data_IF_186946806141
#
_entry.id   IF_186946806141
#
_cell.length_a   1.000
_cell.length_b   1.000
_cell.length_c   1.000
_cell.angle_alpha   90.00
_cell.angle_beta   90.00
_cell.angle_gamma   90.00
#
_symmetry.space_group_name_H-M   'P 1'
#
loop_
_entity.id
_entity.type
_entity.pdbx_description
1 polymer ?
#
# COMPACT_ATOMS: atom_id res chain seq x y z
N UNK A 1 -6.10 20.40 25.06
CA UNK A 1 -6.55 19.51 23.66
C UNK A 1 -6.64 20.52 22.77
N UNK A 2 -7.62 21.59 22.82
CA UNK A 2 -7.65 21.98 21.61
C UNK A 2 -6.84 23.53 21.31
N UNK A 3 -5.45 23.50 21.89
CA UNK A 3 -4.57 25.34 21.38
C UNK A 3 -3.90 23.75 19.96
N UNK A 4 -4.10 25.14 19.59
CA UNK A 4 -3.30 24.88 17.96
C UNK A 4 -2.02 24.72 18.01
N UNK A 5 -1.80 23.53 17.41
CA UNK A 5 -0.21 23.08 16.93
C UNK A 5 0.59 24.70 17.17
N UNK A 6 2.03 24.77 17.70
CA UNK A 6 2.26 25.70 17.02
C UNK A 6 3.03 25.38 15.96
N UNK A 7 4.02 26.02 14.95
CA UNK A 7 4.42 26.46 13.29
C UNK A 7 5.95 25.13 13.89
N UNK A 8 6.70 25.77 14.77
CA UNK A 8 7.69 24.35 15.56
C UNK A 8 7.17 22.80 15.55
N UNK A 9 5.98 22.66 16.24
CA UNK A 9 5.64 21.59 16.79
C UNK A 9 5.44 20.92 14.93
N UNK A 10 4.58 21.56 14.36
CA UNK A 10 3.66 21.05 13.11
C UNK A 10 5.48 20.66 11.92
N UNK A 11 6.13 21.32 12.04
CA UNK A 11 7.60 21.45 10.98
C UNK A 11 7.77 19.80 11.79
N UNK A 12 8.06 19.81 13.27
CA UNK A 12 8.96 18.58 14.29
C UNK A 12 8.04 17.31 13.46
N UNK A 13 6.81 17.29 13.49
CA UNK A 13 5.58 15.76 13.04
C UNK A 13 5.71 15.92 11.82
N UNK A 14 5.94 16.66 10.54
CA UNK A 14 6.20 16.70 9.68
C UNK A 14 7.44 15.88 9.29
N UNK A 15 8.79 16.16 9.94
CA UNK A 15 10.04 15.43 9.80
C UNK A 15 10.05 14.17 10.40
N UNK A 16 9.42 13.62 11.34
CA UNK A 16 9.35 12.46 11.88
C UNK A 16 8.32 11.45 11.34
N UNK A 17 7.08 11.95 10.52
CA UNK A 17 6.53 11.64 10.00
C UNK A 17 7.62 10.80 8.58
N UNK A 18 7.96 11.99 7.97
CA UNK A 18 9.14 11.60 7.08
C UNK A 18 10.16 10.16 7.32
N UNK A 19 11.15 10.52 8.76
CA UNK A 19 11.71 9.64 8.73
C UNK A 19 11.06 7.89 9.31
N UNK A 20 9.42 8.17 9.59
CA UNK A 20 8.93 7.35 9.46
C UNK A 20 8.50 6.07 8.33
N UNK A 21 7.83 7.26 7.52
CA UNK A 21 7.53 6.65 6.28
C UNK A 21 9.21 5.49 5.40
N UNK A 22 10.37 6.27 5.66
CA UNK A 22 12.07 5.75 5.37
C UNK A 22 12.18 4.28 6.28
N UNK A 23 11.84 3.78 7.27
CA UNK A 23 11.87 3.10 8.14
C UNK A 23 10.69 1.85 7.29
N UNK A 24 9.45 2.19 7.31
CA UNK A 24 8.47 1.78 7.02
C UNK A 24 8.55 0.91 5.11
N UNK A 25 8.99 1.81 3.99
CA UNK A 25 9.38 1.57 2.92
C UNK A 25 10.22 0.92 2.47
N UNK A 26 11.54 0.12 3.67
CA UNK A 26 12.51 -0.29 3.51
C UNK A 26 12.38 -1.98 4.05
N UNK A 27 12.03 -1.68 4.83
CA UNK A 27 11.37 -3.66 5.71
C UNK A 27 11.01 -4.91 5.06
N UNK A 28 11.32 -4.20 3.86
CA UNK A 28 11.51 -6.05 2.88
C UNK A 28 13.18 -6.39 2.79
N UNK A 29 13.38 -7.10 3.97
CA UNK A 29 14.59 -8.16 3.94
C UNK A 29 15.77 -8.53 2.87
N UNK A 30 16.26 -7.43 2.18
CA UNK A 30 17.39 -7.65 1.64
C UNK A 30 18.15 -6.28 1.46
N UNK A 31 17.97 -5.28 2.31
CA UNK A 31 18.61 -4.10 2.16
C UNK A 31 18.93 -3.68 3.78
N UNK A 32 18.44 -4.52 4.85
CA UNK A 32 18.48 -3.52 6.31
C UNK A 32 19.45 -2.87 6.47
N UNK A 33 20.55 -3.75 6.33
CA UNK A 33 21.84 -2.51 7.05
C UNK A 33 22.00 -1.23 6.57
N UNK A 34 22.28 -0.94 5.49
CA UNK A 34 21.92 0.16 4.74
C UNK A 34 20.64 1.32 4.82
N UNK A 35 19.76 0.38 4.73
CA UNK A 35 18.44 1.54 5.05
C UNK A 35 18.10 1.51 6.50
N UNK A 36 18.92 0.87 7.63
CA UNK A 36 18.38 1.44 9.14
C UNK A 36 19.45 2.51 9.25
N UNK A 37 20.85 2.52 8.55
CA UNK A 37 21.49 3.52 9.07
C UNK A 37 20.55 4.79 8.39
N UNK A 38 20.27 5.24 7.45
CA UNK A 38 19.54 6.00 6.94
C UNK A 38 18.53 6.61 7.65
N UNK A 39 17.47 5.42 8.15
CA UNK A 39 16.84 5.74 8.98
C UNK A 39 16.52 6.53 10.39
N UNK A 40 17.70 5.48 10.98
CA UNK A 40 18.53 6.20 12.31
C UNK A 40 19.12 7.50 12.25
N UNK A 41 20.12 7.96 10.82
CA UNK A 41 20.23 9.08 10.88
C UNK A 41 19.27 10.53 10.56
N UNK A 42 18.49 10.05 10.00
CA UNK A 42 17.09 11.01 9.55
C UNK A 42 16.31 11.10 11.55
N UNK A 43 16.28 10.25 11.92
CA UNK A 43 15.81 9.89 13.39
C UNK A 43 16.64 10.88 14.18
N UNK A 44 17.92 10.76 14.13
CA UNK A 44 18.87 11.27 15.12
C UNK A 44 19.01 13.06 14.94
N UNK A 45 18.81 13.00 13.49
CA UNK A 45 19.08 14.40 12.65
C UNK A 45 17.67 15.64 13.24
N UNK A 46 16.45 14.51 13.18
CA UNK A 46 14.86 15.34 13.83
C UNK A 46 15.35 15.55 15.05
N UNK A 47 15.53 14.13 15.87
CA UNK A 47 16.14 14.63 17.65
C UNK A 47 16.63 15.53 18.02
N UNK A 48 17.75 15.57 17.25
CA UNK A 48 19.36 16.74 17.93
C UNK A 48 18.38 18.11 16.89
N UNK A 49 17.91 18.09 16.14
CA UNK A 49 17.18 19.68 15.86
C UNK A 49 16.07 20.09 16.60
N UNK A 50 15.44 19.10 16.84
CA UNK A 50 14.17 19.00 18.21
C UNK A 50 14.86 19.12 19.81
N UNK A 51 15.73 18.89 20.06
CA UNK A 51 16.60 18.68 21.46
C UNK A 51 17.17 20.18 21.38
N UNK A 52 17.73 20.62 19.91
CA UNK A 52 18.76 21.43 20.52
C UNK A 52 19.78 21.13 21.04
N UNK A 53 20.13 20.05 21.33
CA UNK A 53 21.47 19.47 22.14
C UNK A 53 21.86 18.01 21.41
N UNK A 54 23.05 18.29 21.45
CA UNK A 54 23.75 16.29 20.76
C UNK A 54 23.24 15.74 21.60
N UNK A 55 22.84 14.11 21.17
CA UNK A 55 22.36 12.85 21.58
C UNK A 55 23.28 12.44 22.74
N UNK A 56 23.76 12.59 23.94
CA UNK A 56 24.52 12.22 24.83
C UNK A 56 24.01 12.28 26.49
N UNK A 57 24.53 11.40 27.15
CA UNK A 57 24.08 11.00 28.44
C UNK A 57 23.80 11.88 29.52
N UNK A 58 24.65 13.58 29.22
CA UNK A 58 24.43 14.42 30.44
C UNK A 58 23.20 15.27 30.35
N UNK A 59 22.38 14.92 28.94
CA UNK A 59 20.99 16.03 28.74
C UNK A 59 20.08 15.44 28.70
N UNK A 60 19.55 13.94 29.50
CA UNK A 60 18.22 13.36 29.48
C UNK A 60 17.13 14.23 30.42
N UNK A 61 17.59 14.76 31.45
CA UNK A 61 16.67 15.70 32.45
C UNK A 61 16.15 16.94 32.03
N UNK A 62 17.11 17.52 30.98
CA UNK A 62 16.95 18.47 29.72
C UNK A 62 15.99 18.16 29.23
N UNK A 63 16.06 17.02 27.96
CA UNK A 63 15.24 16.79 27.70
C UNK A 63 13.76 16.06 27.71
N UNK A 64 13.61 15.30 28.69
CA UNK A 64 12.39 15.32 29.55
C UNK A 64 11.89 16.31 29.85
N UNK A 65 12.59 17.44 30.69
CA UNK A 65 11.85 18.31 30.66
C UNK A 65 11.09 19.51 29.59
N UNK A 66 12.41 19.58 28.52
CA UNK A 66 11.24 19.69 26.72
C UNK A 66 10.50 18.90 26.13
N UNK A 67 10.10 18.00 26.13
CA UNK A 67 9.13 16.63 25.91
C UNK A 67 7.99 17.15 27.25
N UNK A 68 7.98 17.04 28.31
CA UNK A 68 6.87 17.72 29.29
C UNK A 68 6.74 18.85 29.06
N UNK A 69 6.78 20.24 28.41
CA UNK A 69 6.33 21.05 28.23
C UNK A 69 5.55 21.00 27.11
N UNK A 70 5.79 20.19 25.70
CA UNK A 70 5.27 19.77 24.39
C UNK A 70 3.94 19.63 24.73
N UNK A 71 3.13 19.90 23.56
CA UNK A 71 2.00 19.74 23.33
C UNK A 71 1.85 17.77 23.69
N UNK A 72 0.64 17.53 24.08
CA UNK A 72 0.65 15.79 24.67
C UNK A 72 0.32 15.07 23.20
N UNK A 73 -0.22 15.40 22.21
CA UNK A 73 0.46 14.85 20.55
C UNK A 73 1.28 14.92 20.32
N UNK A 74 2.04 15.96 20.13
CA UNK A 74 3.98 16.20 19.57
C UNK A 74 4.44 15.26 20.64
N UNK A 75 4.53 15.42 22.37
CA UNK A 75 5.18 14.28 23.04
C UNK A 75 5.21 13.04 22.37
N UNK A 76 4.05 12.29 22.53
CA UNK A 76 3.18 10.97 21.86
C UNK A 76 4.48 10.73 20.85
N UNK A 77 3.81 11.25 19.74
CA UNK A 77 4.93 11.72 18.42
C UNK A 77 6.28 11.34 18.45
N UNK A 78 6.94 12.00 18.99
CA UNK A 78 8.57 11.66 19.68
C UNK A 78 8.83 11.16 20.21
N UNK A 79 7.54 10.64 21.05
CA UNK A 79 8.17 9.19 22.03
C UNK A 79 8.00 7.79 21.37
N UNK A 80 7.70 7.55 20.63
CA UNK A 80 6.97 6.56 19.12
C UNK A 80 8.39 6.44 18.28
N UNK A 81 8.48 8.08 17.74
CA UNK A 81 10.20 8.29 17.12
C UNK A 81 11.29 7.67 17.59
N UNK A 82 11.78 7.88 19.29
CA UNK A 82 12.67 7.47 19.71
C UNK A 82 12.50 5.55 20.05
N UNK A 83 11.34 5.23 20.36
CA UNK A 83 10.86 4.36 20.22
C UNK A 83 11.40 3.33 19.00
N UNK A 84 10.96 3.74 17.93
CA UNK A 84 11.22 3.54 16.64
C UNK A 84 12.87 3.35 16.52
N UNK A 85 13.45 4.28 16.54
CA UNK A 85 15.34 4.44 16.59
C UNK A 85 15.90 3.60 17.40
N UNK A 86 15.08 3.25 18.33
CA UNK A 86 15.94 1.93 19.71
C UNK A 86 15.56 0.88 18.73
N UNK A 87 14.26 0.41 18.20
CA UNK A 87 13.87 -0.81 17.95
C UNK A 87 15.22 -0.98 16.29
N UNK A 88 15.27 -0.10 15.66
CA UNK A 88 16.40 0.06 14.65
C UNK A 88 17.58 -0.27 14.60
N UNK A 89 17.86 0.43 15.71
CA UNK A 89 19.52 0.14 16.59
C UNK A 89 19.55 -0.96 17.18
N UNK A 90 18.41 -1.30 17.65
CA UNK A 90 18.86 -3.16 18.52
C UNK A 90 18.95 -4.60 17.07
N UNK A 91 18.24 -4.13 16.34
CA UNK A 91 18.57 -4.64 15.05
C UNK A 91 20.02 -5.44 13.94
N UNK A 92 20.80 -4.00 14.38
CA UNK A 92 21.89 -3.91 13.69
C UNK A 92 22.84 -4.42 14.73
N UNK A 93 23.71 -5.50 14.15
CA UNK A 93 24.66 -6.53 15.08
C UNK A 93 25.88 -5.87 15.19
N UNK A 94 26.41 -4.97 14.44
CA UNK A 94 27.54 -4.40 14.76
C UNK A 94 27.42 -3.09 15.56
N UNK A 95 26.51 -2.82 16.14
CA UNK A 95 26.24 -1.35 16.79
C UNK A 95 26.49 -1.67 17.86
N UNK A 96 28.28 -1.43 18.41
CA UNK A 96 28.85 -1.95 19.83
C UNK A 96 28.64 -0.41 20.16
N UNK A 97 27.40 0.74 19.96
CA UNK A 97 26.99 1.60 20.54
C UNK A 97 26.04 1.28 21.83
N UNK A 98 26.31 0.54 22.88
CA UNK A 98 25.40 -0.11 23.56
C UNK A 98 25.30 1.36 24.44
N UNK A 99 25.69 2.28 24.30
CA UNK A 99 25.44 3.70 25.46
C UNK A 99 24.50 4.24 24.56
N UNK A 100 24.32 3.87 23.30
CA UNK A 100 22.45 4.73 22.77
C UNK A 100 21.65 3.95 23.27
N UNK A 101 21.59 2.95 23.11
CA UNK A 101 20.55 1.94 23.36
C UNK A 101 19.94 2.08 25.10
N UNK A 102 20.71 2.16 25.56
CA UNK A 102 20.25 2.45 27.67
C UNK A 102 19.70 3.60 27.25
N UNK A 103 20.70 4.74 26.60
CA UNK A 103 20.01 6.23 26.89
C UNK A 103 18.93 6.27 26.26
N UNK A 104 18.48 5.65 25.08
CA UNK A 104 16.86 6.10 24.60
C UNK A 104 15.96 4.74 25.51
N UNK A 105 16.31 3.55 25.89
CA UNK A 105 15.24 3.44 26.45
C UNK A 105 15.18 3.82 27.68
N UNK A 106 16.29 4.42 28.55
CA UNK A 106 16.04 5.86 30.13
C UNK A 106 15.21 6.61 29.58
N UNK A 107 15.05 7.42 28.19
CA UNK A 107 14.43 8.62 27.51
C UNK A 107 13.04 7.87 27.80
N UNK A 108 12.94 7.04 27.14
CA UNK A 108 11.43 6.55 26.59
C UNK A 108 11.32 5.74 28.26
N UNK A 109 11.72 5.09 29.39
CA UNK A 109 11.00 4.68 30.51
C UNK A 109 10.70 6.19 31.27
N UNK A 110 11.69 7.01 31.11
CA UNK A 110 11.17 8.39 32.31
C UNK A 110 9.91 8.83 31.05
N UNK A 111 10.13 9.43 29.94
CA UNK A 111 8.82 10.24 29.42
C UNK A 111 7.82 9.83 29.06
N UNK A 112 7.57 8.20 29.29
CA UNK A 112 6.70 7.47 29.18
C UNK A 112 6.03 7.19 30.49
N UNK A 113 4.76 8.53 30.94
CA UNK A 113 4.19 8.76 31.69
C UNK A 113 2.71 7.74 31.45
N UNK A 114 2.94 6.90 30.62
CA UNK A 114 1.69 6.18 30.45
C UNK A 114 0.98 5.01 31.23
N UNK A 115 0.49 4.91 32.40
CA UNK A 115 -0.10 4.15 33.31
C UNK A 115 0.33 2.74 32.95
N UNK A 116 -0.22 2.86 31.74
CA UNK A 116 0.02 1.37 30.53
C UNK A 116 1.38 0.41 30.66
N UNK A 117 2.18 1.71 30.06
CA UNK A 117 3.83 0.93 29.71
C UNK A 117 4.44 1.19 31.27
N UNK A 118 4.10 1.66 32.29
CA UNK A 118 4.84 1.98 33.71
C UNK A 118 3.98 0.22 33.92
N UNK A 119 2.59 -0.09 33.83
CA UNK A 119 2.05 -1.65 34.57
C UNK A 119 2.83 -2.68 33.97
N UNK A 120 2.61 -2.59 32.20
CA UNK A 120 3.66 -3.45 31.61
C UNK A 120 5.19 -3.28 31.91
N UNK A 121 5.81 -2.17 32.57
CA UNK A 121 7.14 -2.87 32.74
C UNK A 121 7.38 -3.76 34.43
N UNK A 122 6.23 -2.61 35.37
CA UNK A 122 6.01 -3.58 36.59
C UNK A 122 5.56 -4.96 36.55
N UNK A 123 4.74 -5.34 35.74
CA UNK A 123 4.33 -7.03 35.18
C UNK A 123 5.60 -7.52 34.71
N UNK A 124 6.42 -6.91 33.81
CA UNK A 124 7.79 -7.98 33.40
C UNK A 124 8.64 -7.86 34.56
N UNK A 125 8.95 -7.26 35.44
CA UNK A 125 9.77 -7.15 36.33
C UNK A 125 9.30 -8.41 37.51
N UNK A 126 8.15 -8.58 37.77
CA UNK A 126 7.79 -9.41 39.02
C UNK A 126 7.43 -10.82 38.09
N UNK A 127 7.68 -10.83 36.52
CA UNK A 127 7.16 -12.66 36.13
C UNK A 127 6.25 -12.81 36.54
N UNK A 128 4.76 -11.93 36.17
CA UNK A 128 3.24 -11.98 36.80
C UNK A 128 2.75 -12.22 35.86
N UNK A 129 2.18 -13.60 34.73
CA UNK A 129 1.72 -13.50 34.05
C UNK A 129 -0.03 -13.31 33.85
N UNK A 130 -0.60 -13.30 35.51
CA UNK A 130 -1.43 -12.95 35.93
C UNK A 130 -2.20 -11.23 35.50
N UNK A 131 -1.08 -10.54 36.01
CA UNK A 131 -1.20 -8.85 36.08
C UNK A 131 -0.83 -9.17 34.28
N UNK A 132 0.06 -9.92 33.25
CA UNK A 132 0.10 -9.37 31.61
C UNK A 132 -1.21 -10.06 31.16
N UNK A 133 -2.16 -10.79 31.64
CA UNK A 133 -3.50 -11.08 31.70
C UNK A 133 -4.26 -9.86 31.30
N UNK A 134 -4.43 -9.30 32.32
CA UNK A 134 -5.54 -7.81 32.41
C UNK A 134 -5.09 -6.66 31.12
N UNK A 135 -3.86 -6.75 30.82
CA UNK A 135 -4.05 -6.37 29.32
C UNK A 135 -4.28 -6.69 27.91
N UNK A 136 -4.64 -8.46 28.06
CA UNK A 136 -5.23 -9.03 26.98
C UNK A 136 -7.03 -8.68 26.89
N UNK A 137 -7.53 -7.86 28.15
CA UNK A 137 -9.33 -7.45 27.56
C UNK A 137 -9.18 -6.97 26.53
N UNK A 138 -10.26 -7.01 25.64
CA UNK A 138 -10.27 -6.80 24.49
C UNK A 138 -10.73 -5.27 24.43
N UNK A 139 -10.79 -4.23 25.82
CA UNK A 139 -10.85 -3.36 26.08
C UNK A 139 -9.71 -2.25 26.09
N UNK A 140 -8.69 -3.15 26.79
CA UNK A 140 -7.61 -2.45 26.62
C UNK A 140 -6.41 -2.41 25.23
N UNK A 141 -7.07 -3.81 25.03
CA UNK A 141 -6.21 -4.07 23.58
C UNK A 141 -6.54 -2.99 22.35
N UNK A 142 -7.64 -2.95 22.27
CA UNK A 142 -7.90 -1.80 21.65
C UNK A 142 -7.56 -0.27 21.98
N UNK A 143 -7.22 0.03 22.51
CA UNK A 143 -6.19 0.96 23.41
C UNK A 143 -5.44 1.18 23.07
N UNK A 144 -4.23 0.40 23.05
CA UNK A 144 -3.25 0.72 23.35
C UNK A 144 -2.80 1.24 21.61
N UNK A 145 -1.46 2.42 22.17
CA UNK A 145 -1.14 2.50 21.06
C UNK A 145 -0.25 1.56 20.16
N UNK A 146 0.17 1.50 19.16
CA UNK A 146 1.18 0.40 18.68
C UNK A 146 2.28 0.06 18.88
N UNK A 147 3.54 1.34 19.74
CA UNK A 147 4.20 1.02 20.52
C UNK A 147 4.12 0.00 21.96
N UNK A 148 3.11 0.97 22.53
CA UNK A 148 2.27 -0.31 23.66
C UNK A 148 1.83 -1.97 23.67
N UNK A 149 1.58 -1.87 22.34
CA UNK A 149 1.60 -3.48 22.20
C UNK A 149 2.67 -4.32 21.27
N UNK A 150 3.31 -3.63 20.96
CA UNK A 150 4.68 -4.21 20.33
C UNK A 150 5.50 -4.78 22.00
N UNK A 151 5.23 -3.96 23.07
CA UNK A 151 6.37 -4.28 24.07
C UNK A 151 5.86 -5.00 25.20
N UNK A 152 3.87 -4.74 24.76
CA UNK A 152 3.31 -5.88 25.69
C UNK A 152 3.64 -7.83 25.00
N UNK A 153 3.11 -7.50 23.61
CA UNK A 153 4.01 -8.97 22.87
C UNK A 153 5.22 -9.72 23.07
N UNK A 154 6.40 -8.10 23.23
CA UNK A 154 7.70 -8.99 23.74
C UNK A 154 7.80 -9.07 24.97
N UNK A 155 6.91 -8.52 25.92
CA UNK A 155 7.27 -9.12 27.57
C UNK A 155 6.52 -10.71 27.36
N UNK A 156 5.94 -10.53 26.76
CA UNK A 156 4.66 -11.83 27.04
C UNK A 156 5.74 -13.15 26.37
N UNK A 157 6.64 -13.09 25.07
CA UNK A 157 7.37 -13.89 24.90
C UNK A 157 8.61 -13.96 25.59
N UNK A 158 9.00 -13.05 26.46
CA UNK A 158 10.09 -13.27 27.45
C UNK A 158 9.43 -14.22 28.56
N UNK A 159 8.36 -13.89 29.23
CA UNK A 159 7.76 -14.98 29.83
C UNK A 159 6.89 -16.08 29.26
N UNK A 160 7.56 -16.52 28.50
CA UNK A 160 7.06 -17.70 27.23
C UNK A 160 5.31 -17.90 27.02
N UNK A 161 5.13 -16.48 27.09
CA UNK A 161 3.45 -16.97 26.95
C UNK A 161 3.17 -16.36 25.37
N UNK A 162 3.50 -16.91 24.39
CA UNK A 162 3.57 -17.34 22.76
C UNK A 162 2.15 -16.91 22.37
N UNK A 163 1.17 -17.66 23.28
CA UNK A 163 -0.52 -17.39 22.56
C UNK A 163 -1.04 -16.04 22.58
N UNK A 164 -1.23 -16.03 23.93
CA UNK A 164 -1.31 -14.23 24.21
C UNK A 164 -0.30 -13.32 23.32
N UNK A 165 0.94 -13.51 23.20
CA UNK A 165 2.05 -12.65 22.95
C UNK A 165 1.55 -12.80 20.76
N UNK A 166 1.01 -13.82 20.61
CA UNK A 166 0.11 -14.30 19.16
C UNK A 166 -1.36 -13.21 18.85
N UNK A 167 -2.03 -13.57 20.17
CA UNK A 167 -3.20 -12.57 20.27
C UNK A 167 -3.21 -11.28 20.46
N UNK A 168 -1.99 -10.27 20.86
CA UNK A 168 -2.16 -9.55 21.00
C UNK A 168 -1.78 -8.78 19.96
N UNK A 169 -0.27 -9.30 19.19
CA UNK A 169 -0.26 -8.93 17.81
C UNK A 169 -1.12 -9.02 16.71
N UNK A 170 -2.26 -10.32 16.76
CA UNK A 170 -3.28 -9.92 15.62
C UNK A 170 -4.13 -8.51 16.19
N UNK A 171 -3.94 -8.26 16.85
CA UNK A 171 -5.53 -7.50 17.22
C UNK A 171 -4.91 -5.88 16.95
N UNK A 172 -3.60 -5.67 17.24
CA UNK A 172 -2.66 -4.71 17.23
C UNK A 172 -2.50 -4.27 16.15
N UNK A 173 -2.74 -5.52 15.19
CA UNK A 173 -1.96 -5.51 14.20
C UNK A 173 -3.44 -4.64 13.18
N UNK A 174 -5.05 -5.64 13.32
CA UNK A 174 -6.34 -5.17 13.29
C UNK A 174 -6.67 -3.90 13.61
N UNK A 175 -5.73 -3.12 14.22
CA UNK A 175 -6.04 -1.98 14.77
C UNK A 175 -4.99 -0.50 13.93
N UNK A 176 -4.07 -1.20 14.41
CA UNK A 176 -3.08 -0.37 13.23
C UNK A 176 -2.14 -1.16 12.78
N UNK A 177 -2.51 -1.04 11.69
CA UNK A 177 -2.11 -2.04 9.91
C UNK A 177 -1.35 -1.42 9.31
N UNK A 178 -1.07 -0.20 9.71
CA UNK A 178 0.12 0.41 8.42
C UNK A 178 1.75 0.50 10.30
N UNK A 179 1.42 -0.38 10.49
CA UNK A 179 2.50 -0.16 12.19
C UNK A 179 3.87 -0.94 11.64
N UNK A 180 4.58 -0.24 11.52
CA UNK A 180 6.37 -0.91 11.20
C UNK A 180 6.44 -2.09 12.62
N UNK A 181 5.82 -1.63 13.77
CA UNK A 181 6.55 -2.52 15.40
C UNK A 181 5.51 -3.83 14.88
N UNK A 182 4.50 -3.25 14.53
CA UNK A 182 3.64 -5.03 14.49
C UNK A 182 3.70 -5.75 12.94
N UNK A 183 3.94 -5.06 11.98
CA UNK A 183 4.31 -5.87 10.78
C UNK A 183 5.30 -6.26 10.47
N UNK A 184 6.55 -5.82 10.74
CA UNK A 184 8.23 -6.60 10.75
C UNK A 184 8.32 -7.57 11.52
N UNK A 185 7.14 -7.93 11.96
CA UNK A 185 7.48 -9.38 12.78
C UNK A 185 6.69 -10.38 12.56
N UNK A 186 7.53 -12.08 12.05
CA UNK A 186 6.73 -13.41 11.29
C UNK A 186 5.72 -14.15 12.81
N UNK A 187 4.84 -14.07 12.64
CA UNK A 187 4.29 -14.93 13.63
C UNK A 187 5.06 -16.40 13.72
N UNK A 188 5.37 -16.99 14.43
CA UNK A 188 5.98 -18.22 15.06
C UNK A 188 5.46 -19.31 14.77
N UNK A 189 4.21 -19.35 14.32
CA UNK A 189 3.11 -20.19 13.26
C UNK A 189 3.24 -20.08 11.45
N UNK A 190 3.55 -18.59 11.54
CA UNK A 190 4.01 -18.39 9.98
C UNK A 190 5.42 -19.17 9.39
N UNK A 191 6.25 -19.23 10.70
CA UNK A 191 7.50 -19.75 10.53
C UNK A 191 7.70 -21.09 10.31
N UNK A 192 7.03 -21.84 11.50
CA UNK A 192 6.63 -23.10 10.63
C UNK A 192 5.95 -23.77 9.90
N UNK A 193 5.08 -22.77 8.76
CA UNK A 193 4.20 -23.14 7.76
C UNK A 193 5.32 -23.09 6.63
N UNK A 194 6.61 -22.16 6.78
CA UNK A 194 7.46 -21.92 5.86
C UNK A 194 8.41 -22.94 5.72
N UNK A 195 8.53 -23.99 6.81
CA UNK A 195 9.57 -24.81 6.86
C UNK A 195 8.66 -26.53 6.07
N UNK A 196 7.36 -26.80 6.36
CA UNK A 196 6.58 -27.53 6.85
C UNK A 196 6.70 -27.47 4.27
N UNK A 197 5.99 -26.04 3.76
CA UNK A 197 5.94 -26.26 2.74
C UNK A 197 6.86 -26.39 1.69
N UNK A 198 8.28 -26.67 2.35
CA UNK A 198 9.31 -27.23 1.45
C UNK A 198 9.20 -28.49 1.14
N UNK A 199 8.06 -29.72 1.27
CA UNK A 199 7.93 -30.68 1.17
C UNK A 199 6.44 -30.93 0.76
N UNK A 200 5.93 -29.84 0.38
CA UNK A 200 4.35 -30.62 -0.37
C UNK A 200 3.71 -29.31 -1.69
N UNK A 201 4.17 -30.13 -2.67
CA UNK A 201 3.27 -28.75 -3.30
C UNK A 201 2.13 -29.88 -3.86
N UNK A 202 0.94 -29.23 -4.01
CA UNK A 202 0.02 -29.41 -4.46
C UNK A 202 -1.46 -28.55 -3.66
N UNK A 203 -1.58 -27.56 -3.64
CA UNK A 203 -3.52 -26.61 -4.33
C UNK A 203 -2.90 -25.67 -4.48
N UNK A 204 -4.36 -25.27 -5.23
CA UNK A 204 -4.23 -24.15 -6.43
C UNK A 204 -4.55 -22.82 -5.74
N UNK A 205 -4.26 -22.47 -3.98
CA UNK A 205 -3.99 -21.65 -3.48
C UNK A 205 -2.14 -21.55 -3.40
N UNK A 206 -1.80 -22.52 -3.57
CA UNK A 206 -0.29 -22.33 -3.53
C UNK A 206 0.68 -22.07 -4.74
N UNK A 207 -0.26 -21.45 -5.62
CA UNK A 207 0.32 -21.04 -7.34
C UNK A 207 0.28 -19.73 -6.87
N UNK A 208 -0.43 -19.09 -5.99
CA UNK A 208 -0.18 -17.42 -6.26
C UNK A 208 0.48 -17.12 -5.01
N UNK A 209 0.55 -17.54 -4.26
CA UNK A 209 1.55 -16.95 -3.12
C UNK A 209 3.21 -17.21 -3.63
N UNK A 210 3.16 -18.72 -4.21
CA UNK A 210 4.86 -19.05 -4.88
C UNK A 210 4.93 -17.56 -5.96
N UNK A 211 4.17 -17.74 -6.61
CA UNK A 211 4.33 -16.27 -7.83
C UNK A 211 4.99 -15.10 -7.43
N UNK A 212 3.85 -14.37 -6.03
CA UNK A 212 5.12 -13.29 -5.40
C UNK A 212 6.26 -13.59 -5.21
N UNK A 213 6.26 -14.58 -4.54
CA UNK A 213 7.75 -15.14 -4.43
C UNK A 213 9.14 -14.35 -5.11
N UNK A 214 8.66 -15.58 -5.70
CA UNK A 214 8.96 -15.98 -7.00
C UNK A 214 9.76 -14.54 -7.85
N UNK A 215 8.19 -13.64 -7.92
CA UNK A 215 8.87 -12.22 -8.94
C UNK A 215 9.73 -11.15 -7.87
N UNK A 216 9.57 -11.94 -6.55
CA UNK A 216 10.64 -10.93 -5.29
C UNK A 216 12.01 -11.36 -5.83
N UNK A 217 12.07 -13.19 -6.18
CA UNK A 217 13.76 -13.58 -6.46
C UNK A 217 13.83 -13.24 -7.84
N UNK A 218 13.20 -12.92 -8.72
CA UNK A 218 13.40 -12.61 -10.10
C UNK A 218 14.44 -10.90 -10.10
N UNK A 219 13.56 -9.65 -8.91
CA UNK A 219 14.52 -9.10 -9.05
C UNK A 219 15.53 -8.67 -8.23
N UNK A 220 15.73 -9.86 -7.32
CA UNK A 220 17.12 -10.07 -6.39
C UNK A 220 18.07 -10.17 -7.41
N UNK A 221 17.52 -11.23 -8.46
CA UNK A 221 18.40 -11.80 -9.44
C UNK A 221 19.28 -10.32 -9.96
N UNK A 222 18.16 -9.73 -11.14
CA UNK A 222 18.39 -8.90 -11.56
C UNK A 222 19.47 -7.38 -10.83
N UNK A 223 19.04 -7.09 -9.64
CA UNK A 223 19.97 -6.53 -8.59
C UNK A 223 21.32 -7.07 -8.74
N UNK A 224 21.54 -8.27 -8.57
CA UNK A 224 22.80 -9.04 -8.25
C UNK A 224 23.52 -9.12 -9.98
N UNK A 225 22.90 -8.95 -10.67
CA UNK A 225 23.14 -9.06 -12.46
C UNK A 225 23.23 -10.45 -13.07
N UNK A 226 22.44 -11.36 -12.44
CA UNK A 226 21.98 -12.28 -12.79
C UNK A 226 21.01 -12.56 -14.00
N UNK A 227 21.18 -11.62 -14.80
CA UNK A 227 20.03 -11.50 -15.96
C UNK A 227 19.34 -12.74 -16.30
N UNK A 228 20.16 -13.24 -16.75
CA UNK A 228 19.44 -14.86 -17.72
C UNK A 228 18.51 -15.57 -16.48
N UNK A 229 19.00 -16.15 -15.12
CA UNK A 229 18.34 -16.58 -13.99
C UNK A 229 16.88 -15.63 -13.88
N UNK A 230 17.22 -14.11 -14.19
CA UNK A 230 15.92 -13.44 -13.75
C UNK A 230 14.56 -13.57 -14.79
N UNK A 231 15.35 -13.61 -16.26
CA UNK A 231 14.00 -13.67 -17.35
C UNK A 231 13.78 -14.72 -16.89
N UNK A 232 14.11 -16.19 -16.70
CA UNK A 232 13.70 -16.76 -16.73
C UNK A 232 12.29 -17.41 -15.55
N UNK A 233 12.67 -17.08 -14.06
CA UNK A 233 12.14 -16.54 -13.57
C UNK A 233 10.21 -16.02 -14.33
N UNK A 234 10.80 -14.30 -14.38
CA UNK A 234 9.91 -13.96 -15.47
C UNK A 234 9.35 -14.16 -16.54
N UNK A 235 9.55 -15.14 -17.24
CA UNK A 235 9.09 -16.20 -18.10
C UNK A 235 8.08 -17.10 -17.76
N UNK A 236 8.62 -17.71 -16.41
CA UNK A 236 7.61 -18.68 -15.52
C UNK A 236 6.29 -17.74 -15.34
N UNK A 237 6.25 -16.75 -14.37
CA UNK A 237 5.33 -16.06 -14.10
C UNK A 237 4.47 -15.50 -15.05
N UNK A 238 4.92 -15.17 -16.42
CA UNK A 238 3.73 -14.80 -17.26
C UNK A 238 3.38 -15.94 -17.45
N UNK A 239 3.94 -17.14 -17.98
CA UNK A 239 3.31 -18.07 -18.77
C UNK A 239 2.25 -19.35 -17.78
N UNK A 240 2.81 -19.19 -16.43
CA UNK A 240 1.86 -19.74 -15.50
C UNK A 240 0.42 -19.22 -14.82
N UNK A 241 0.45 -17.86 -15.10
CA UNK A 241 -0.31 -17.02 -14.22
C UNK A 241 -1.16 -16.15 -14.96
N UNK A 242 -0.70 -15.45 -16.49
CA UNK A 242 -1.57 -15.05 -17.16
C UNK A 242 -3.04 -15.52 -17.86
N UNK A 243 -2.63 -16.80 -17.90
CA UNK A 243 -3.94 -17.47 -18.30
C UNK A 243 -4.87 -17.79 -17.69
N UNK A 244 -4.70 -17.85 -16.32
CA UNK A 244 -5.70 -18.26 -15.14
C UNK A 244 -6.02 -16.76 -14.46
N UNK A 245 -5.68 -15.80 -14.74
CA UNK A 245 -5.12 -14.63 -14.14
C UNK A 245 -5.11 -14.92 -12.48
N UNK A 246 -4.30 -15.81 -12.05
CA UNK A 246 -3.94 -16.23 -10.67
C UNK A 246 -3.44 -15.19 -9.95
N UNK A 247 -2.62 -14.67 -10.22
CA UNK A 247 -1.83 -13.13 -9.69
C UNK A 247 -2.94 -11.98 -9.66
N UNK A 248 -2.73 -11.09 -8.54
CA UNK A 248 -3.26 -10.23 -8.08
C UNK A 248 -2.87 -9.10 -9.02
N UNK A 249 -3.73 -8.24 -9.47
CA UNK A 249 -3.34 -6.99 -10.43
C UNK A 249 -1.98 -6.51 -10.52
N UNK A 250 -1.82 -5.46 -9.24
CA UNK A 250 -0.62 -5.24 -8.39
C UNK A 250 0.47 -6.06 -8.85
N UNK A 251 0.43 -7.45 -8.42
CA UNK A 251 1.95 -8.39 -8.82
C UNK A 251 2.05 -8.41 -10.16
N UNK A 252 1.21 -8.28 -11.27
CA UNK A 252 1.56 -8.47 -13.08
C UNK A 252 1.73 -7.25 -13.12
N UNK A 253 1.57 -6.36 -12.42
CA UNK A 253 2.08 -5.13 -12.99
C UNK A 253 3.48 -4.49 -12.35
N UNK A 254 3.71 -4.62 -11.23
CA UNK A 254 5.01 -4.87 -10.27
C UNK A 254 5.85 -6.05 -11.78
N UNK A 255 5.68 -7.28 -11.72
CA UNK A 255 6.56 -8.11 -13.05
C UNK A 255 6.70 -7.44 -13.95
N UNK A 256 5.62 -6.77 -14.79
CA UNK A 256 5.90 -6.34 -16.07
C UNK A 256 6.92 -4.88 -16.18
N UNK A 257 6.78 -3.99 -15.16
CA UNK A 257 8.03 -3.04 -15.03
C UNK A 257 9.22 -3.54 -14.61
N UNK A 258 9.47 -4.44 -13.74
CA UNK A 258 10.63 -5.49 -13.35
C UNK A 258 11.17 -5.74 -14.85
N UNK A 259 10.42 -6.23 -15.46
CA UNK A 259 10.57 -6.46 -17.37
C UNK A 259 10.83 -6.13 -17.92
N UNK A 260 10.92 -4.83 -17.62
CA UNK A 260 11.09 -3.65 -18.55
C UNK A 260 12.50 -2.91 -18.26
N UNK A 261 12.38 -2.86 -17.03
CA UNK A 261 14.16 -2.45 -16.48
C UNK A 261 15.21 -3.97 -16.62
N UNK A 262 14.80 -5.24 -17.18
CA UNK A 262 15.59 -5.99 -17.54
C UNK A 262 16.00 -5.80 -18.39
N UNK A 263 14.45 -5.36 -19.50
CA UNK A 263 15.22 -4.95 -21.02
C UNK A 263 15.76 -4.28 -21.26
N UNK A 264 16.28 -2.90 -20.33
CA UNK A 264 16.64 -2.26 -20.83
C UNK A 264 18.47 -2.41 -20.42
N UNK A 265 19.00 -3.38 -19.63
CA UNK A 265 20.17 -4.50 -19.13
C UNK A 265 20.59 -4.96 -19.52
N UNK A 266 19.44 -5.85 -20.38
CA UNK A 266 19.44 -7.46 -21.02
C UNK A 266 18.51 -7.59 -21.67
N UNK A 267 19.73 -7.35 -23.16
CA UNK A 267 18.86 -7.69 -24.55
C UNK A 267 17.83 -8.56 -25.05
N UNK A 268 18.33 -9.93 -24.42
CA UNK A 268 16.74 -10.55 -24.02
C UNK A 268 15.78 -10.68 -23.63
N UNK A 269 16.15 -10.26 -22.70
CA UNK A 269 14.87 -9.70 -22.26
C UNK A 269 13.98 -8.64 -22.53
N UNK A 270 14.64 -7.55 -22.91
CA UNK A 270 14.02 -6.59 -24.28
C UNK A 270 13.02 -7.38 -25.46
N UNK A 271 13.40 -8.33 -26.47
CA UNK A 271 13.00 -9.14 -27.59
C UNK A 271 12.00 -9.87 -26.95
N UNK A 272 12.55 -10.49 -25.86
CA UNK A 272 10.74 -11.25 -25.38
C UNK A 272 9.90 -10.36 -24.45
N UNK A 273 10.01 -9.68 -23.90
CA UNK A 273 9.26 -8.24 -23.84
C UNK A 273 8.45 -7.70 -24.99
N UNK A 274 9.52 -7.67 -25.90
CA UNK A 274 8.45 -7.20 -27.50
C UNK A 274 7.45 -8.42 -28.13
N UNK A 275 8.28 -9.57 -27.89
CA UNK A 275 7.31 -10.24 -28.39
C UNK A 275 6.27 -11.48 -27.64
N UNK A 276 6.07 -10.56 -25.83
CA UNK A 276 4.76 -10.43 -25.02
C UNK A 276 3.78 -9.89 -25.43
N UNK A 277 4.56 -8.41 -25.83
CA UNK A 277 3.76 -7.03 -26.28
C UNK A 277 2.52 -7.95 -27.44
N UNK A 278 3.71 -8.33 -28.84
CA UNK A 278 2.75 -8.57 -29.66
C UNK A 278 1.66 -9.63 -30.02
N UNK A 279 2.27 -11.11 -28.76
CA UNK A 279 1.34 -12.18 -28.32
C UNK A 279 0.41 -12.07 -27.78
N UNK A 280 0.04 -10.64 -26.95
CA UNK A 280 -0.91 -10.09 -26.17
C UNK A 280 -1.56 -9.43 -27.27
N UNK A 281 -1.13 -8.84 -28.07
CA UNK A 281 -1.97 -7.73 -28.73
C UNK A 281 -2.79 -8.80 -29.82
N UNK A 282 -1.88 -9.89 -30.60
CA UNK A 282 -2.69 -10.80 -31.21
C UNK A 282 -3.74 -11.22 -30.36
N UNK A 283 -3.80 -11.97 -29.58
CA UNK A 283 -4.92 -12.40 -28.57
C UNK A 283 -6.26 -11.65 -28.34
N UNK A 284 -6.20 -10.45 -28.02
CA UNK A 284 -6.86 -9.39 -28.49
C UNK A 284 -7.71 -9.26 -29.25
N UNK A 285 -7.10 -9.11 -30.67
CA UNK A 285 -7.58 -9.12 -31.59
C UNK A 285 -7.91 -10.33 -32.18
N UNK A 286 -7.59 -11.97 -31.66
CA UNK A 286 -8.01 -12.96 -32.34
C UNK A 286 -9.93 -13.15 -32.14
N UNK A 287 -10.76 -13.13 -32.45
CA UNK A 287 -11.96 -13.10 -32.27
C UNK A 287 -12.60 -14.87 -32.07
N UNK A 288 -11.82 -15.77 -32.26
CA UNK A 288 -11.83 -17.14 -31.71
C UNK A 288 -11.24 -17.09 -30.08
N UNK A 289 -11.11 -16.67 -29.53
CA UNK A 289 -10.36 -16.61 -28.23
C UNK A 289 -11.71 -16.16 -27.41
N UNK A 290 -11.32 -17.01 -25.91
CA UNK A 290 -12.56 -16.69 -24.80
C UNK A 290 -12.59 -15.05 -25.03
N UNK A 291 -13.41 -14.60 -24.34
CA UNK A 291 -13.80 -12.31 -24.40
C UNK A 291 -12.77 -12.73 -22.53
N UNK A 292 -12.96 -13.83 -22.08
CA UNK A 292 -11.99 -13.79 -20.96
C UNK A 292 -10.68 -13.46 -20.79
N UNK A 293 -9.85 -14.49 -21.65
CA UNK A 293 -8.60 -14.73 -22.20
C UNK A 293 -8.64 -13.18 -23.16
N UNK A 294 -9.12 -12.72 -23.72
CA UNK A 294 -8.82 -11.80 -24.65
C UNK A 294 -8.77 -10.25 -23.52
N UNK A 295 -9.47 -10.19 -22.82
CA UNK A 295 -9.50 -9.25 -21.73
C UNK A 295 -8.08 -8.83 -21.06
N UNK A 296 -7.89 -10.56 -20.84
CA UNK A 296 -6.69 -10.50 -19.64
C UNK A 296 -5.33 -10.20 -20.65
N UNK A 297 -5.21 -10.35 -21.37
CA UNK A 297 -4.38 -10.38 -22.78
C UNK A 297 -4.47 -8.59 -23.01
N UNK A 298 -5.83 -8.02 -22.88
CA UNK A 298 -5.69 -6.41 -23.14
C UNK A 298 -4.92 -5.59 -21.88
N UNK A 299 -5.66 -6.39 -20.57
CA UNK A 299 -4.81 -5.76 -19.55
C UNK A 299 -3.65 -6.30 -19.57
N UNK A 300 -2.72 -7.12 -20.14
CA UNK A 300 -0.95 -7.31 -20.24
C UNK A 300 -1.04 -6.73 -20.93
N UNK A 301 -1.35 -6.32 -22.34
CA UNK A 301 -1.03 -5.40 -23.03
C UNK A 301 -0.82 -3.63 -22.80
N UNK A 302 -1.76 -3.01 -22.04
CA UNK A 302 -2.06 -1.73 -21.72
C UNK A 302 -0.65 -2.10 -19.94
N UNK A 303 -0.57 -2.85 -19.56
CA UNK A 303 0.12 -2.46 -18.61
C UNK A 303 1.81 -2.86 -19.53
N UNK A 304 2.10 -3.73 -20.14
CA UNK A 304 3.22 -3.81 -20.83
C UNK A 304 3.47 -2.41 -21.52
N UNK A 305 2.56 -1.78 -22.34
CA UNK A 305 2.72 -0.57 -22.91
C UNK A 305 2.91 0.43 -21.58
N UNK A 306 2.13 0.70 -20.78
CA UNK A 306 2.58 1.41 -19.67
C UNK A 306 3.87 1.53 -19.41
N UNK A 307 4.35 0.52 -18.80
CA UNK A 307 5.97 0.08 -18.59
C UNK A 307 6.76 0.46 -19.25
N UNK A 308 6.54 0.33 -20.41
CA UNK A 308 7.27 0.78 -21.96
C UNK A 308 7.28 2.54 -22.12
N UNK A 309 6.40 3.48 -21.29
CA UNK A 309 5.72 4.59 -22.28
C UNK A 309 5.14 4.59 -23.34
N UNK A 310 4.93 3.48 -23.83
CA UNK A 310 3.88 3.74 -25.24
C UNK A 310 2.41 3.60 -25.37
N UNK A 311 2.07 4.63 -24.30
CA UNK A 311 0.67 4.39 -24.30
C UNK A 311 0.12 4.63 -25.43
N UNK A 312 0.35 5.19 -26.54
CA UNK A 312 -0.41 5.49 -27.31
C UNK A 312 -0.68 4.16 -28.56
N UNK A 313 0.77 2.98 -28.31
CA UNK A 313 -0.13 1.65 -28.57
C UNK A 313 -1.37 0.73 -28.00
N UNK A 314 -1.66 0.84 -27.03
CA UNK A 314 -2.81 0.79 -26.17
C UNK A 314 -4.00 1.38 -26.30
N UNK A 315 -3.81 2.90 -26.91
CA UNK A 315 -5.08 3.78 -27.38
C UNK A 315 -5.27 3.33 -28.91
N UNK A 316 -4.44 3.03 -29.55
CA UNK A 316 -4.36 2.49 -31.03
C UNK A 316 -5.44 1.48 -30.81
N UNK A 317 -5.07 0.30 -29.57
CA UNK A 317 -5.52 -1.20 -30.24
C UNK A 317 -7.32 -1.19 -29.64
N UNK A 318 -7.41 -0.31 -28.67
CA UNK A 318 -8.88 0.08 -28.36
C UNK A 318 -9.77 0.65 -29.64
N UNK A 319 -9.17 1.42 -30.11
CA UNK A 319 -9.61 2.51 -31.63
C UNK A 319 -10.40 1.08 -32.26
N UNK A 320 -8.98 0.17 -31.94
CA UNK A 320 -8.99 -1.15 -33.90
C UNK A 320 -10.55 -1.69 -32.95
N UNK A 321 -10.64 -2.04 -31.80
CA UNK A 321 -11.94 -2.76 -31.21
C UNK A 321 -13.12 -2.12 -30.82
N UNK A 322 -12.99 -0.81 -31.36
CA UNK A 322 -14.40 0.05 -30.90
C UNK A 322 -15.18 0.09 -32.40
N UNK A 323 -14.06 0.73 -33.40
CA UNK A 323 -14.19 0.67 -34.68
C UNK A 323 -14.60 -0.65 -35.09
N UNK A 324 -14.33 -2.22 -34.92
CA UNK A 324 -14.77 -3.58 -35.17
C UNK A 324 -16.18 -3.78 -34.48
N UNK A 325 -16.90 -2.84 -33.54
CA UNK A 325 -17.88 -3.18 -32.72
C UNK A 325 -17.64 -4.34 -32.21
N UNK A 326 -16.40 -4.69 -31.76
CA UNK A 326 -16.33 -5.88 -30.83
C UNK A 326 -16.66 -6.07 -29.63
N UNK A 327 -16.71 -6.65 -28.96
CA UNK A 327 -18.12 -7.05 -27.62
C UNK A 327 -17.11 -6.62 -25.96
N UNK A 328 -15.85 -7.19 -26.80
CA UNK A 328 -15.00 -6.53 -25.76
C UNK A 328 -14.69 -5.31 -25.09
N UNK A 329 -15.41 -4.44 -26.24
CA UNK A 329 -14.65 -2.99 -26.04
C UNK A 329 -15.01 -2.67 -24.51
N UNK A 330 -16.48 -2.50 -24.39
CA UNK A 330 -17.31 -2.12 -23.40
C UNK A 330 -16.72 -2.13 -21.82
N UNK A 331 -15.67 -3.70 -21.69
CA UNK A 331 -15.04 -4.20 -20.78
C UNK A 331 -13.80 -3.42 -20.69
N UNK A 332 -12.76 -3.16 -21.98
CA UNK A 332 -11.90 -2.60 -21.98
C UNK A 332 -11.97 -1.33 -21.45
N UNK A 333 -12.99 -0.51 -21.42
CA UNK A 333 -13.30 1.14 -21.34
C UNK A 333 -12.95 0.88 -19.66
N UNK A 334 -13.55 0.04 -18.46
CA UNK A 334 -13.36 0.10 -17.53
C UNK A 334 -11.67 0.06 -17.45
N UNK A 335 -10.98 -0.92 -17.45
CA UNK A 335 -9.88 -1.21 -17.60
C UNK A 335 -9.19 -0.41 -17.64
N UNK A 336 -9.33 0.16 -19.02
CA UNK A 336 -8.31 2.04 -19.52
C UNK A 336 -9.00 3.12 -18.35
N UNK A 337 -9.82 3.13 -17.68
CA UNK A 337 -10.40 3.99 -16.81
C UNK A 337 -9.25 3.58 -15.32
N UNK A 338 -9.05 2.19 -14.85
CA UNK A 338 -8.49 2.19 -13.80
C UNK A 338 -6.89 2.26 -13.51
N UNK A 339 -6.72 2.29 -15.36
CA UNK A 339 -5.03 1.94 -15.85
C UNK A 339 -4.59 3.69 -16.16
N UNK A 340 -5.35 4.35 -16.27
CA UNK A 340 -4.54 5.86 -17.22
C UNK A 340 -4.97 6.54 -16.00
N UNK A 341 -4.13 7.39 -15.86
CA UNK A 341 -4.59 8.67 -14.83
C UNK A 341 -5.46 10.24 -15.51
N UNK A 342 -5.97 10.70 -14.88
CA UNK A 342 -7.41 11.46 -14.97
C UNK A 342 -6.83 12.31 -16.51
N UNK A 343 -5.47 12.77 -16.30
CA UNK A 343 -5.33 13.76 -17.45
C UNK A 343 -4.82 12.68 -18.93
N UNK A 344 -4.27 11.29 -19.03
CA UNK A 344 -4.42 10.22 -19.93
C UNK A 344 -5.28 9.77 -20.77
N UNK A 345 -6.50 9.88 -19.47
CA UNK A 345 -8.06 9.70 -19.86
C UNK A 345 -8.50 10.51 -20.45
N UNK A 346 -8.16 11.59 -20.42
CA UNK A 346 -8.93 12.77 -20.40
C UNK A 346 -8.46 12.59 -22.28
N UNK A 347 -7.67 13.04 -22.50
CA UNK A 347 -6.78 12.88 -23.63
C UNK A 347 -6.93 11.61 -24.27
N UNK A 348 -7.20 10.30 -24.15
CA UNK A 348 -7.99 9.27 -24.69
C UNK A 348 -9.62 9.43 -24.83
N UNK A 349 -10.37 10.09 -24.27
CA UNK A 349 -11.85 10.54 -24.05
C UNK A 349 -11.84 11.56 -25.04
N UNK A 350 -10.82 12.52 -25.68
CA UNK A 350 -10.44 13.25 -26.55
C UNK A 350 -10.89 12.76 -27.63
N UNK A 351 -9.96 11.87 -28.43
CA UNK A 351 -9.30 10.69 -29.16
C UNK A 351 -10.68 10.54 -30.03
N UNK A 352 -11.82 9.82 -29.35
CA UNK A 352 -12.47 9.19 -29.61
C UNK A 352 -14.53 10.14 -28.99
N UNK A 353 -14.51 11.30 -29.44
CA UNK A 353 -15.93 12.17 -29.23
C UNK A 353 -16.81 11.34 -29.54
N UNK A 354 -16.68 10.49 -30.27
CA UNK A 354 -17.64 9.77 -31.01
C UNK A 354 -18.30 8.46 -30.79
N UNK A 355 -17.32 7.80 -29.55
CA UNK A 355 -17.44 6.63 -28.74
C UNK A 355 -18.31 6.57 -27.95
N UNK A 356 -18.77 8.11 -27.43
CA UNK A 356 -20.01 8.63 -26.83
C UNK A 356 -21.89 8.02 -27.33
N UNK A 357 -21.43 7.80 -29.02
CA UNK A 357 -22.83 7.59 -29.88
C UNK A 357 -22.71 6.48 -29.85
N UNK A 358 -21.85 5.49 -29.58
CA UNK A 358 -21.83 3.66 -29.79
C UNK A 358 -21.49 3.06 -29.03
N UNK A 359 -21.03 3.64 -27.48
CA UNK A 359 -20.68 3.25 -26.69
C UNK A 359 -22.26 2.73 -26.10
N UNK A 360 -23.06 1.64 -26.21
CA UNK A 360 -24.36 1.44 -25.45
C UNK A 360 -24.68 2.75 -24.49
N UNK A 361 -25.35 3.41 -24.28
CA UNK A 361 -25.88 4.21 -23.40
C UNK A 361 -26.00 3.56 -22.01
N UNK A 362 -24.25 4.15 -21.62
CA UNK A 362 -23.92 4.08 -19.92
C UNK A 362 -25.31 4.12 -19.20
N UNK A 363 -26.64 4.93 -19.68
CA UNK A 363 -27.76 5.08 -19.09
C UNK A 363 -28.73 3.46 -19.53
N UNK A 364 -28.49 2.65 -20.02
CA UNK A 364 -28.74 0.96 -19.80
C UNK A 364 -28.12 0.28 -19.04
N UNK A 365 -27.22 0.81 -18.46
CA UNK A 365 -26.17 0.17 -17.01
C UNK A 365 -27.93 0.62 -16.31
N UNK A 366 -29.11 0.09 -16.44
CA UNK A 366 -30.25 -0.54 -15.90
C UNK A 366 -30.12 -1.15 -14.75
N UNK A 367 -29.50 -1.12 -13.60
CA UNK A 367 -29.50 -2.42 -12.76
C UNK A 367 -29.47 -3.30 -12.90
N UNK A 368 -28.99 -4.14 -13.54
CA UNK A 368 -27.91 -5.22 -13.72
C UNK A 368 -27.44 -5.81 -12.18
N UNK A 369 -28.10 -6.73 -11.76
CA UNK A 369 -27.60 -6.92 -9.91
C UNK A 369 -26.26 -7.69 -9.93
N UNK A 370 -25.42 -7.60 -10.97
CA UNK A 370 -24.30 -8.05 -11.19
C UNK A 370 -23.06 -7.44 -10.96
N UNK A 371 -23.49 -5.94 -10.84
CA UNK A 371 -22.11 -5.26 -10.60
C UNK A 371 -22.49 -4.87 -8.77
N UNK A 372 -21.74 -5.41 -8.02
CA UNK A 372 -22.11 -5.16 -6.41
C UNK A 372 -22.49 -3.66 -6.21
N UNK A 373 -22.49 -3.34 -5.10
CA UNK A 373 -22.53 -2.82 -4.14
C UNK A 373 -23.35 -1.22 -4.63
N UNK A 374 -24.41 -0.89 -4.39
CA UNK A 374 -25.09 -0.08 -4.83
C UNK A 374 -23.71 1.58 -4.17
N UNK A 375 -23.18 1.78 -3.38
CA UNK A 375 -22.49 2.56 -3.45
C UNK A 375 -21.13 2.61 -4.55
N UNK A 376 -20.98 1.91 -4.91
CA UNK A 376 -19.28 1.61 -5.93
C UNK A 376 -20.00 1.85 -7.05
N UNK A 377 -21.38 1.47 -7.98
CA UNK A 377 -22.18 2.48 -8.77
C UNK A 377 -22.27 3.95 -8.93
N UNK A 378 -22.64 4.26 -7.70
CA UNK A 378 -22.95 5.90 -7.29
C UNK A 378 -21.39 6.57 -7.61
N UNK A 379 -20.13 5.84 -7.00
CA UNK A 379 -18.95 6.09 -7.17
C UNK A 379 -18.18 7.29 -8.75
N UNK A 380 -18.93 5.39 -8.97
CA UNK A 380 -18.22 5.43 -10.84
C UNK A 380 -19.29 6.75 -11.45
N UNK A 381 -20.74 6.64 -11.21
CA UNK A 381 -21.13 7.80 -11.70
C UNK A 381 -20.31 9.33 -11.64
N UNK A 382 -20.21 9.28 -10.48
CA UNK A 382 -19.80 10.87 -9.52
C UNK A 382 -18.26 10.66 -10.32
N UNK A 383 -18.24 10.06 -10.76
CA UNK A 383 -16.12 10.03 -11.26
C UNK A 383 -16.44 10.26 -12.90
N UNK A 384 -17.54 9.65 -13.78
CA UNK A 384 -17.76 10.36 -15.00
C UNK A 384 -18.41 11.66 -15.08
N UNK A 385 -19.73 12.31 -14.30
CA UNK A 385 -19.90 13.41 -14.12
C UNK A 385 -18.62 14.26 -14.07
N UNK A 386 -17.94 14.47 -12.96
CA UNK A 386 -16.41 14.98 -12.84
C UNK A 386 -15.75 14.93 -13.93
N UNK A 387 -15.49 14.35 -14.34
CA UNK A 387 -14.60 13.34 -15.80
C UNK A 387 -15.37 14.87 -17.30
N UNK A 388 -16.44 14.15 -17.57
CA UNK A 388 -17.65 14.74 -18.39
C UNK A 388 -17.47 16.57 -18.34
N UNK A 389 -16.91 16.85 -17.04
CA UNK A 389 -17.15 18.71 -16.54
C UNK A 389 -15.83 19.12 -16.93
N UNK A 390 -14.44 17.98 -17.04
CA UNK A 390 -13.41 18.73 -17.17
C UNK A 390 -13.10 18.56 -18.49
N UNK A 391 -13.60 17.87 -19.43
CA UNK A 391 -13.35 17.77 -20.90
C UNK A 391 -14.43 19.12 -21.87
N UNK A 392 -15.09 19.58 -20.85
CA UNK A 392 -16.05 20.43 -21.62
C UNK A 392 -17.41 20.39 -22.29
N UNK A 393 -17.96 18.39 -21.39
CA UNK A 393 -18.88 18.15 -22.01
C UNK A 393 -20.11 18.53 -21.02
N UNK A 394 -20.74 19.97 -20.58
CA UNK A 394 -21.32 19.91 -20.08
C UNK A 394 -22.58 19.48 -20.03
N UNK A 395 -23.42 19.47 -21.29
CA UNK A 395 -24.98 19.25 -21.74
C UNK A 395 -24.81 17.40 -21.01
N UNK A 396 -23.81 16.33 -21.02
CA UNK A 396 -23.84 15.40 -20.89
C UNK A 396 -23.56 14.92 -19.54
N UNK A 397 -22.58 15.30 -18.57
CA UNK A 397 -22.10 15.89 -17.21
C UNK A 397 -23.83 16.17 -17.13
N UNK A 398 -24.27 17.27 -16.95
CA UNK A 398 -25.53 17.78 -16.58
C UNK A 398 -26.72 16.54 -16.34
N UNK A 399 -26.52 15.87 -17.86
CA UNK A 399 -27.82 14.58 -18.31
C UNK A 399 -27.56 13.40 -16.78
N UNK A 400 -26.43 12.92 -16.86
CA UNK A 400 -26.24 11.96 -16.02
C UNK A 400 -26.02 12.46 -14.21
N UNK A 401 -25.63 13.55 -14.18
CA UNK A 401 -26.23 14.21 -12.63
C UNK A 401 -27.45 14.77 -12.19
N UNK A 402 -28.65 14.61 -13.42
CA UNK A 402 -29.95 14.61 -12.99
C UNK A 402 -30.29 13.37 -13.33
N UNK A 403 -30.03 11.93 -13.81
CA UNK A 403 -30.33 11.10 -13.53
C UNK A 403 -30.14 10.48 -12.36
N UNK A 404 -28.38 10.44 -11.68
CA UNK A 404 -28.16 9.94 -10.44
C UNK A 404 -29.02 10.83 -9.36
N UNK A 405 -28.99 12.16 -9.36
CA UNK A 405 -29.78 13.03 -8.12
C UNK A 405 -31.30 12.32 -8.13
N UNK A 406 -31.89 11.71 -9.13
CA UNK A 406 -33.38 10.61 -9.18
C UNK A 406 -32.94 9.38 -8.62
N UNK A 407 -32.19 9.09 -8.41
CA UNK A 407 -31.51 7.88 -7.96
C UNK A 407 -31.62 7.49 -6.10
N UNK A 408 -29.85 8.60 -5.79
CA UNK A 408 -29.33 9.06 -4.70
C UNK A 408 -29.74 10.52 -4.30
N UNK A 409 -31.25 10.83 -3.91
CA UNK A 409 -31.77 12.20 -3.57
C UNK A 409 -31.61 12.54 -2.08
N UNK A 410 -29.88 11.69 -1.63
CA UNK A 410 -30.06 12.32 -0.10
C UNK A 410 -29.21 13.69 -0.38
N UNK A 411 -28.70 14.21 1.51
CA UNK A 411 -28.32 15.69 1.35
C UNK A 411 -26.74 15.44 1.08
N UNK A 412 -26.35 14.00 1.41
CA UNK A 412 -25.00 14.05 1.05
C UNK A 412 -24.40 13.75 -0.26
N UNK A 413 -25.36 12.57 -1.18
CA UNK A 413 -25.46 12.15 -2.29
C UNK A 413 -25.26 13.69 -3.30
N UNK A 414 -26.24 14.51 -2.90
CA UNK A 414 -26.30 15.97 -3.60
C UNK A 414 -25.19 16.69 -3.81
N UNK A 415 -24.48 16.84 -2.24
CA UNK A 415 -23.05 17.69 -2.03
C UNK A 415 -22.16 16.87 -3.20
N UNK A 416 -21.87 15.32 -2.98
CA UNK A 416 -21.27 14.67 -3.78
C UNK A 416 -21.33 15.09 -5.75
N UNK A 417 -22.65 15.22 -6.28
CA UNK A 417 -23.11 15.10 -7.40
C UNK A 417 -22.54 16.63 -7.64
N UNK A 418 -22.99 17.59 -7.28
CA UNK A 418 -22.42 19.06 -6.84
C UNK A 418 -20.99 19.29 -7.00
N UNK A 419 -20.15 18.87 -6.70
CA UNK A 419 -18.75 18.67 -6.85
C UNK A 419 -18.31 17.95 -8.14
N UNK A 420 -18.91 17.17 -8.45
CA UNK A 420 -18.87 16.57 -9.57
C UNK A 420 -19.02 17.21 -10.47
N UNK A 421 -19.92 17.87 -10.87
CA UNK A 421 -20.33 18.99 -11.36
C UNK A 421 -19.70 20.24 -11.63
N UNK A 422 -18.77 20.54 -10.66
CA UNK A 422 -17.46 21.26 -11.10
C UNK A 422 -16.29 20.98 -11.08
N UNK A 423 -16.58 19.43 -11.36
CA UNK A 423 -15.14 18.96 -12.43
C UNK A 423 -14.63 17.79 -10.86
N UNK A 424 -14.87 18.23 -9.42
CA UNK A 424 -14.26 17.38 -8.17
C UNK A 424 -14.73 15.97 -7.87
N UNK A 425 -14.29 15.10 -7.77
CA UNK A 425 -14.16 14.22 -6.86
C UNK A 425 -14.25 13.91 -5.40
N UNK A 426 -14.89 14.12 -4.25
CA UNK A 426 -14.78 14.65 -2.67
C UNK A 426 -13.90 13.91 -2.44
N UNK A 427 -12.83 14.22 -1.48
CA UNK A 427 -11.90 13.70 -0.37
C UNK A 427 -12.51 12.40 0.02
N UNK A 428 -13.56 12.31 0.48
CA UNK A 428 -14.27 11.20 1.07
C UNK A 428 -14.63 9.94 0.03
N UNK A 429 -14.89 10.30 -1.31
CA UNK A 429 -14.83 9.13 -2.70
C UNK A 429 -13.38 8.39 -2.99
N UNK A 430 -12.53 9.70 -2.96
CA UNK A 430 -11.10 9.61 -3.09
C UNK A 430 -10.64 8.52 -1.73
N UNK A 431 -10.94 8.52 -0.29
CA UNK A 431 -10.53 7.69 0.12
C UNK A 431 -11.30 6.45 0.31
N UNK A 432 -12.60 6.18 -0.08
CA UNK A 432 -12.96 4.94 -0.45
C UNK A 432 -12.41 4.08 -1.34
N UNK A 433 -12.23 4.57 -2.55
CA UNK A 433 -11.22 4.47 -3.81
C UNK A 433 -10.07 3.37 -3.02
N UNK A 434 -9.44 4.20 -2.43
CA UNK A 434 -8.52 3.84 -1.66
C UNK A 434 -8.23 2.78 -0.46
N UNK A 435 -9.76 2.63 0.16
CA UNK A 435 -9.83 1.50 1.05
C UNK A 435 -10.15 0.29 0.33
N UNK A 436 -10.90 0.28 -0.95
CA UNK A 436 -10.99 -0.81 -1.64
C UNK A 436 -9.59 -1.31 -2.32
N UNK A 437 -8.81 -0.18 -2.82
CA UNK A 437 -7.38 -0.44 -3.39
C UNK A 437 -6.29 -0.87 -2.28
#
# INVERSE_FOLDING_TARGET
ANSPLSALDQELLRRLYEAHLWSVTFASDALQSVCWDEAIRQYDATLIAFANLPLGSADLNELENRLAARHPLVRQVILDALADSLLLRTKQPDANQTYHAEWFQRVLNRCSSSPVRKAIRDARKWNDPGRMATFLEPSVGSTLSAADAYFLVKALEQAGEMADATMVLRQARAIHADSIWLNGRVLPDDKRRSTSVRQSAASDEVRGENAVALLFEARADMRSKNYAPSLEKFRWIFRTNLPDASLPDRAISGALVFWTELGRVYAPAAAEFDSLCDSARQIVLDSKQTEERRRLAFQTYVAANSATEQFDAAIALFSELVAASDPLSPQVVSLVQSHLSPDQFSQFEHRFPDGSRSFPKITSVRTTPAMGDERQQFVTLLTLIAMQQRIGKMSESHAIAADAARIWNDAQSQIEIDAALQGQVSLHIQQEIRKEE
#
